data_IF_800063382582
#
_entry.id   IF_800063382582
#
_cell.length_a   1.000
_cell.length_b   1.000
_cell.length_c   1.000
_cell.angle_alpha   90.00
_cell.angle_beta   90.00
_cell.angle_gamma   90.00
#
_symmetry.space_group_name_H-M   'P 1'
#
loop_
_entity.id
_entity.type
_entity.pdbx_description
1 polymer ?
#
# COMPACT_ATOMS: atom_id res chain seq x y z
N UNK A 1 12.02 -47.97 -53.60
CA UNK A 1 11.49 -47.64 -52.41
C UNK A 1 11.05 -45.81 -52.78
N UNK A 2 9.58 -45.57 -53.08
CA UNK A 2 8.57 -44.96 -51.95
C UNK A 2 9.43 -43.90 -51.27
N UNK A 3 8.66 -43.10 -51.24
CA UNK A 3 7.44 -42.04 -51.16
C UNK A 3 7.53 -40.66 -50.88
N UNK A 4 6.85 -40.29 -51.29
CA UNK A 4 5.98 -38.91 -51.73
C UNK A 4 5.26 -38.68 -50.66
N UNK A 5 5.03 -37.87 -49.92
CA UNK A 5 3.71 -36.97 -49.02
C UNK A 5 3.35 -35.31 -49.13
N UNK A 6 2.58 -35.45 -49.94
CA UNK A 6 1.92 -33.79 -49.96
C UNK A 6 1.24 -33.30 -48.57
N UNK A 7 0.96 -32.12 -48.25
CA UNK A 7 -0.26 -31.76 -47.36
C UNK A 7 0.05 -30.40 -47.59
N UNK A 8 -1.27 -29.88 -48.07
CA UNK A 8 -2.75 -29.98 -47.75
C UNK A 8 -3.24 -28.26 -47.23
N UNK A 9 -4.51 -27.17 -47.91
CA UNK A 9 -4.49 -26.13 -47.21
C UNK A 9 -5.52 -25.71 -46.78
N UNK A 10 -5.77 -24.81 -46.12
CA UNK A 10 -6.84 -24.26 -46.04
C UNK A 10 -7.31 -23.02 -45.74
N UNK A 11 -7.92 -22.11 -47.09
CA UNK A 11 -7.92 -21.07 -46.90
C UNK A 11 -9.47 -20.81 -46.25
N UNK A 12 -9.98 -20.13 -45.32
CA UNK A 12 -10.80 -19.65 -44.75
C UNK A 12 -11.33 -18.00 -44.90
N UNK A 13 -12.20 -18.20 -45.87
CA UNK A 13 -12.54 -16.66 -46.23
C UNK A 13 -14.12 -16.04 -45.50
N UNK A 14 -13.98 -15.27 -44.43
CA UNK A 14 -14.89 -14.35 -44.01
C UNK A 14 -15.75 -13.85 -44.75
N UNK A 15 -16.70 -13.63 -45.61
CA UNK A 15 -18.15 -12.71 -45.86
C UNK A 15 -18.45 -11.84 -44.48
N UNK A 16 -18.41 -10.74 -44.35
CA UNK A 16 -19.29 -9.73 -43.86
C UNK A 16 -20.13 -8.82 -44.31
N UNK A 17 -21.55 -9.52 -44.02
CA UNK A 17 -22.58 -8.72 -44.73
C UNK A 17 -22.82 -7.70 -43.43
N UNK A 18 -23.32 -6.09 -44.25
CA UNK A 18 -23.15 -5.00 -43.21
C UNK A 18 -24.89 -5.31 -43.63
N UNK A 19 -25.54 -5.04 -42.53
CA UNK A 19 -27.04 -5.29 -42.67
C UNK A 19 -27.58 -3.45 -42.21
N UNK A 20 -27.84 -2.32 -42.77
CA UNK A 20 -28.52 -1.46 -42.16
C UNK A 20 -29.55 -1.53 -41.59
N UNK A 21 -30.00 -1.86 -40.48
CA UNK A 21 -31.76 -2.14 -39.66
C UNK A 21 -32.56 -0.19 -39.59
N UNK A 22 -33.53 -0.57 -40.72
CA UNK A 22 -34.39 0.69 -40.58
C UNK A 22 -34.78 0.41 -40.03
N UNK A 23 -35.80 1.32 -38.64
CA UNK A 23 -36.76 1.10 -38.10
C UNK A 23 -37.79 1.93 -38.48
N UNK A 24 -39.26 1.42 -39.19
CA UNK A 24 -40.07 1.76 -39.37
C UNK A 24 -41.29 2.13 -38.22
N UNK A 25 -42.02 3.49 -38.50
CA UNK A 25 -43.13 3.10 -37.29
C UNK A 25 -44.09 2.22 -38.27
N UNK A 26 -45.45 2.12 -37.45
CA UNK A 26 -46.62 1.39 -37.77
C UNK A 26 -47.04 2.13 -38.97
N UNK A 27 -46.83 3.11 -39.53
CA UNK A 27 -47.87 3.44 -40.40
C UNK A 27 -46.60 3.34 -41.87
N UNK A 28 -45.76 2.78 -41.92
CA UNK A 28 -44.89 2.96 -42.83
C UNK A 28 -43.79 3.81 -43.64
N UNK A 29 -43.72 4.93 -42.77
CA UNK A 29 -43.53 6.48 -42.61
C UNK A 29 -41.93 5.80 -42.33
N UNK A 30 -40.78 6.60 -43.19
CA UNK A 30 -39.24 6.72 -42.74
C UNK A 30 -39.74 7.00 -41.30
N UNK A 31 -39.52 7.24 -39.95
CA UNK A 31 -38.72 8.09 -38.82
C UNK A 31 -36.91 8.36 -39.80
N UNK A 32 -37.33 9.71 -39.89
CA UNK A 32 -36.32 10.57 -39.76
C UNK A 32 -36.10 10.54 -38.32
N UNK A 33 -35.39 10.17 -37.49
CA UNK A 33 -34.36 10.85 -36.15
C UNK A 33 -33.81 11.50 -36.85
N UNK A 34 -33.45 13.14 -36.12
CA UNK A 34 -32.49 13.67 -36.76
C UNK A 34 -31.66 13.20 -36.51
N UNK A 35 -30.50 12.99 -37.66
CA UNK A 35 -29.12 12.79 -37.67
C UNK A 35 -28.20 13.63 -37.01
N UNK A 36 -28.88 15.50 -36.67
CA UNK A 36 -28.47 16.39 -36.07
C UNK A 36 -28.55 16.33 -34.52
N UNK A 37 -29.55 15.57 -33.95
CA UNK A 37 -29.78 15.19 -32.42
C UNK A 37 -28.74 14.33 -31.87
N UNK A 38 -28.36 13.17 -32.77
CA UNK A 38 -27.09 12.23 -32.28
C UNK A 38 -26.06 12.68 -32.36
N UNK A 39 -25.58 13.46 -33.31
CA UNK A 39 -24.54 14.64 -33.78
C UNK A 39 -24.05 14.71 -32.31
N UNK A 40 -24.99 16.32 -32.20
CA UNK A 40 -25.10 17.30 -31.25
C UNK A 40 -24.54 16.76 -30.09
N UNK A 41 -25.04 15.27 -29.56
CA UNK A 41 -25.50 14.73 -28.20
C UNK A 41 -23.71 14.11 -28.34
N UNK A 42 -23.08 13.65 -29.66
CA UNK A 42 -21.42 12.79 -29.42
C UNK A 42 -20.65 13.88 -28.88
N UNK A 43 -20.44 15.20 -29.61
CA UNK A 43 -19.95 15.75 -29.60
C UNK A 43 -19.78 16.65 -28.15
N UNK A 44 -20.94 16.91 -27.59
CA UNK A 44 -21.24 17.31 -26.25
C UNK A 44 -20.81 16.49 -25.01
N UNK A 45 -20.76 15.15 -25.23
CA UNK A 45 -19.95 13.95 -24.44
C UNK A 45 -18.56 14.16 -24.38
N UNK A 46 -17.77 14.30 -25.91
CA UNK A 46 -16.77 14.27 -25.88
C UNK A 46 -15.79 15.55 -25.29
N UNK A 47 -16.66 16.64 -25.35
CA UNK A 47 -16.64 17.60 -25.02
C UNK A 47 -16.01 17.80 -23.34
N UNK A 48 -17.01 17.32 -22.66
CA UNK A 48 -17.62 17.00 -21.10
C UNK A 48 -16.26 16.09 -21.10
N UNK A 49 -15.79 14.94 -21.65
CA UNK A 49 -14.84 13.99 -21.31
C UNK A 49 -13.18 14.68 -21.43
N UNK A 50 -13.07 15.55 -22.52
CA UNK A 50 -12.33 15.88 -22.93
C UNK A 50 -11.57 17.09 -21.68
N UNK A 51 -12.43 18.13 -21.36
CA UNK A 51 -12.57 18.70 -20.23
C UNK A 51 -12.43 18.07 -18.65
N UNK A 52 -12.65 17.18 -18.34
CA UNK A 52 -12.24 16.60 -17.42
C UNK A 52 -10.35 16.58 -17.36
N UNK A 53 -10.05 15.95 -18.75
CA UNK A 53 -8.42 15.97 -18.33
C UNK A 53 -7.88 17.49 -18.93
N UNK A 54 -8.60 18.65 -19.05
CA UNK A 54 -7.92 19.59 -19.09
C UNK A 54 -7.74 19.87 -20.78
N UNK A 55 -8.13 18.76 -21.74
CA UNK A 55 -7.94 18.58 -22.69
C UNK A 55 -8.62 19.27 -23.76
N UNK A 56 -8.19 19.45 -25.05
CA UNK A 56 -8.91 19.83 -26.02
C UNK A 56 -10.26 18.48 -26.93
N UNK A 57 -10.95 18.87 -27.50
CA UNK A 57 -11.60 17.68 -27.91
C UNK A 57 -10.74 16.77 -29.65
N UNK A 58 -9.53 17.74 -30.14
CA UNK A 58 -8.90 16.76 -31.05
C UNK A 58 -7.91 15.96 -30.06
N UNK A 59 -7.60 16.54 -28.47
CA UNK A 59 -6.35 15.40 -27.92
C UNK A 59 -6.99 14.52 -27.63
N UNK A 60 -8.09 14.62 -27.07
CA UNK A 60 -9.12 13.58 -26.79
C UNK A 60 -9.69 12.29 -27.37
N UNK A 61 -10.23 12.83 -28.81
CA UNK A 61 -10.06 12.08 -30.28
C UNK A 61 -8.87 11.34 -30.30
N UNK A 62 -7.54 12.05 -30.21
CA UNK A 62 -6.53 10.93 -30.50
C UNK A 62 -5.50 10.26 -29.68
N UNK A 63 -6.15 11.00 -28.02
CA UNK A 63 -5.81 9.56 -27.34
C UNK A 63 -7.00 8.32 -27.51
N UNK A 64 -8.37 8.32 -27.68
CA UNK A 64 -8.91 7.13 -28.18
C UNK A 64 -8.49 6.79 -29.39
N UNK A 65 -8.03 7.16 -30.25
CA UNK A 65 -7.57 6.79 -31.75
C UNK A 65 -5.83 6.27 -31.15
N UNK A 66 -5.06 6.50 -29.87
CA UNK A 66 -4.03 5.83 -29.66
C UNK A 66 -4.15 4.66 -29.03
N UNK A 67 -5.49 4.57 -28.07
CA UNK A 67 -6.11 3.58 -27.54
C UNK A 67 -6.46 2.40 -28.08
N UNK A 68 -7.03 2.53 -29.39
CA UNK A 68 -7.49 1.69 -30.31
C UNK A 68 -6.50 1.09 -30.96
N UNK A 69 -5.02 1.48 -30.94
CA UNK A 69 -3.40 1.00 -31.79
C UNK A 69 -3.01 0.21 -30.35
N UNK A 70 -2.00 0.13 -30.41
CA UNK A 70 -0.59 -0.48 -30.25
C UNK A 70 -0.71 -0.38 -28.67
N UNK A 71 -0.57 1.13 -28.41
CA UNK A 71 -0.47 2.10 -26.68
C UNK A 71 -1.55 1.12 -25.92
N UNK A 72 -2.98 0.71 -26.39
CA UNK A 72 -4.27 0.57 -26.08
C UNK A 72 -3.73 -1.39 -25.39
N UNK A 73 -2.98 -1.81 -26.22
CA UNK A 73 -2.29 -3.35 -26.04
C UNK A 73 -1.14 -2.88 -24.76
N UNK A 74 -0.56 -2.54 -25.20
CA UNK A 74 0.77 -2.33 -24.46
C UNK A 74 0.09 -1.75 -22.65
N UNK A 75 -1.04 -1.37 -22.91
CA UNK A 75 -1.10 -0.36 -21.37
C UNK A 75 -2.38 0.13 -21.32
N UNK A 76 -3.53 -0.88 -21.36
CA UNK A 76 -4.69 -1.07 -21.37
C UNK A 76 -5.21 0.10 -19.86
N UNK A 77 -6.32 1.09 -20.20
CA UNK A 77 -6.55 1.70 -19.25
C UNK A 77 -5.58 2.85 -19.13
N UNK A 78 -4.87 3.40 -19.31
CA UNK A 78 -3.83 4.49 -19.19
C UNK A 78 -4.43 5.78 -19.10
N UNK A 79 -4.17 6.84 -18.75
CA UNK A 79 -5.01 8.03 -18.57
C UNK A 79 -4.34 8.67 -19.77
N UNK A 80 -5.47 9.87 -20.11
CA UNK A 80 -5.04 10.27 -21.66
C UNK A 80 -3.72 11.35 -21.31
N UNK A 81 -3.42 12.02 -20.69
CA UNK A 81 -2.13 13.06 -20.27
C UNK A 81 -1.00 12.11 -20.38
N UNK A 82 -0.93 10.52 -19.70
CA UNK A 82 -0.39 10.26 -20.46
C UNK A 82 -0.07 9.52 -21.41
N UNK A 83 -0.83 8.99 -21.95
CA UNK A 83 -0.54 8.34 -22.99
C UNK A 83 -0.94 9.56 -24.08
N UNK A 84 -1.04 10.84 -24.47
CA UNK A 84 -0.55 11.62 -24.94
C UNK A 84 0.87 12.42 -24.82
N UNK A 85 1.25 12.23 -23.45
CA UNK A 85 2.46 12.37 -23.32
C UNK A 85 3.77 11.72 -23.66
N UNK A 86 3.25 10.39 -23.46
CA UNK A 86 4.31 9.28 -24.51
C UNK A 86 4.30 9.13 -25.66
N UNK A 87 3.12 9.09 -26.17
CA UNK A 87 3.21 9.25 -27.35
C UNK A 87 3.14 10.86 -28.35
N UNK A 88 3.51 11.93 -27.48
CA UNK A 88 3.71 12.64 -28.10
C UNK A 88 4.70 12.98 -29.27
N UNK A 89 4.26 13.76 -30.24
CA UNK A 89 4.71 13.90 -31.49
C UNK A 89 6.10 14.93 -31.45
N UNK A 90 6.31 15.85 -30.58
CA UNK A 90 7.43 16.88 -30.22
C UNK A 90 7.57 16.99 -28.93
N UNK A 91 8.59 17.59 -28.68
CA UNK A 91 8.96 17.89 -27.16
C UNK A 91 8.48 18.82 -26.75
N UNK A 92 7.85 20.31 -27.36
CA UNK A 92 6.87 20.88 -26.84
C UNK A 92 5.33 20.20 -26.41
N UNK A 93 4.73 19.07 -27.26
CA UNK A 93 3.82 19.04 -27.73
C UNK A 93 3.87 17.64 -25.78
N UNK A 94 5.09 17.28 -26.23
CA UNK A 94 5.31 16.57 -24.67
C UNK A 94 5.31 17.23 -23.26
N UNK A 95 5.92 18.73 -23.17
CA UNK A 95 6.29 19.19 -22.13
C UNK A 95 4.90 19.78 -21.75
N UNK A 96 4.03 20.22 -22.98
CA UNK A 96 2.57 20.39 -22.32
C UNK A 96 2.18 19.67 -21.55
N UNK A 97 1.74 18.18 -22.17
CA UNK A 97 1.22 17.48 -21.65
C UNK A 97 1.86 16.72 -20.10
N UNK A 98 2.96 16.61 -19.68
CA UNK A 98 3.60 16.76 -18.42
C UNK A 98 2.83 17.87 -17.49
N UNK A 99 3.03 19.32 -18.26
CA UNK A 99 2.72 20.47 -17.28
C UNK A 99 1.08 20.31 -16.84
N UNK A 100 0.07 19.61 -17.62
CA UNK A 100 -0.85 19.11 -17.36
C UNK A 100 -1.43 18.34 -16.08
N UNK A 101 -0.58 16.50 -16.96
CA UNK A 101 -0.35 15.81 -15.51
C UNK A 101 0.22 16.40 -14.50
N UNK A 102 1.23 16.92 -13.81
CA UNK A 102 1.65 17.18 -12.67
C UNK A 102 0.62 18.41 -11.99
N UNK A 103 -0.22 19.38 -12.79
CA UNK A 103 -1.33 19.95 -12.05
C UNK A 103 -2.32 19.20 -11.66
N UNK A 104 -2.69 18.11 -12.17
CA UNK A 104 -3.99 16.85 -11.74
C UNK A 104 -3.30 15.81 -10.87
N UNK A 105 -1.99 15.69 -11.07
CA UNK A 105 -1.61 15.13 -9.69
C UNK A 105 -1.52 15.31 -8.49
N UNK A 106 -1.30 16.75 -8.88
CA UNK A 106 -0.66 17.47 -7.50
C UNK A 106 -2.58 18.00 -6.71
N UNK A 107 -3.60 17.68 -7.93
CA UNK A 107 -4.64 18.29 -7.38
C UNK A 107 -4.97 16.93 -6.47
N UNK A 108 -4.82 15.94 -7.38
CA UNK A 108 -5.50 14.38 -6.70
C UNK A 108 -4.29 14.15 -5.35
N UNK A 109 -3.42 14.46 -5.35
CA UNK A 109 -2.86 14.04 -3.99
C UNK A 109 -3.02 15.00 -3.21
N UNK A 110 -3.55 16.61 -3.15
CA UNK A 110 -3.77 16.97 -2.14
C UNK A 110 -5.38 16.64 -1.56
N UNK A 111 -6.33 15.78 -2.16
CA UNK A 111 -7.63 15.53 -2.02
C UNK A 111 -7.18 14.44 -0.94
N UNK A 112 -6.12 13.26 -1.03
CA UNK A 112 -5.65 12.09 -0.30
C UNK A 112 -4.91 12.85 0.28
N UNK A 113 -4.00 13.56 0.50
CA UNK A 113 -3.61 14.35 1.87
C UNK A 113 -4.72 14.75 2.86
N UNK A 114 -5.67 15.53 2.56
CA UNK A 114 -6.75 16.02 3.30
C UNK A 114 -7.46 14.86 3.76
N UNK A 115 -7.75 14.09 3.25
CA UNK A 115 -8.55 13.12 3.26
C UNK A 115 -7.33 12.15 4.54
N UNK A 116 -6.75 12.07 4.49
CA UNK A 116 -5.22 10.99 5.37
C UNK A 116 -5.34 11.89 6.41
N UNK A 117 -5.02 13.19 6.89
CA UNK A 117 -5.38 13.93 8.06
C UNK A 117 -6.77 13.82 8.91
N UNK A 118 -7.79 13.73 7.98
CA UNK A 118 -8.70 13.15 8.51
C UNK A 118 -8.89 12.38 9.07
N UNK A 119 -8.71 11.18 8.63
CA UNK A 119 -7.91 9.33 9.16
C UNK A 119 -7.42 10.01 10.24
N UNK A 120 -6.37 10.47 9.89
CA UNK A 120 -5.63 10.62 11.27
C UNK A 120 -6.39 11.06 12.77
N UNK A 121 -7.06 11.94 12.41
CA UNK A 121 -8.61 13.05 13.48
C UNK A 121 -8.77 11.92 14.17
N UNK A 122 -9.36 11.11 13.36
CA UNK A 122 -11.05 9.82 13.22
C UNK A 122 -10.19 8.75 14.33
N UNK A 123 -9.34 8.70 13.90
CA UNK A 123 -8.18 7.78 14.89
C UNK A 123 -7.92 7.80 16.54
N UNK A 124 -7.75 8.93 16.54
CA UNK A 124 -7.52 9.99 17.73
C UNK A 124 -9.15 9.94 18.20
N UNK A 125 -10.02 10.31 17.80
CA UNK A 125 -11.43 10.25 18.20
C UNK A 125 -11.69 8.84 18.82
N UNK A 126 -11.82 7.88 17.80
CA UNK A 126 -12.58 6.40 17.87
C UNK A 126 -11.55 5.77 18.64
N UNK A 127 -10.12 6.05 18.86
CA UNK A 127 -9.17 4.83 19.22
C UNK A 127 -7.71 6.01 20.30
N UNK A 128 -8.56 6.53 21.26
CA UNK A 128 -7.29 7.31 22.01
C UNK A 128 -6.56 6.56 22.53
N UNK A 129 -6.80 5.29 22.99
CA UNK A 129 -6.08 4.57 24.16
C UNK A 129 -5.03 3.62 22.84
N UNK A 130 -5.04 3.89 21.47
CA UNK A 130 -4.27 3.13 20.73
C UNK A 130 -3.47 3.82 19.66
N UNK A 131 -2.64 3.72 19.51
CA UNK A 131 -1.37 4.07 18.66
C UNK A 131 -1.71 3.82 16.97
N UNK A 132 -1.81 4.90 16.43
CA UNK A 132 -2.54 5.03 14.94
C UNK A 132 -0.85 4.21 14.21
N UNK A 133 -0.49 5.17 14.57
CA UNK A 133 1.40 3.71 13.60
C UNK A 133 2.02 4.57 15.32
N UNK A 134 2.60 2.74 15.33
CA UNK A 134 3.62 2.97 16.54
C UNK A 134 5.07 2.48 15.65
N UNK A 135 5.49 3.50 15.24
CA UNK A 135 6.60 3.77 15.14
C UNK A 135 7.59 3.83 16.06
N UNK A 136 7.81 1.87 16.75
CA UNK A 136 8.60 1.98 17.65
C UNK A 136 9.94 2.54 16.76
N UNK A 137 10.76 3.70 18.28
CA UNK A 137 11.64 4.38 17.75
C UNK A 137 12.57 2.91 17.77
N UNK A 138 13.32 3.38 16.49
CA UNK A 138 14.84 1.82 16.76
C UNK A 138 15.29 1.83 17.80
N UNK A 139 15.70 2.63 18.94
CA UNK A 139 16.27 2.76 20.33
C UNK A 139 15.07 3.45 21.36
N UNK A 140 13.99 4.10 21.29
CA UNK A 140 13.52 4.74 21.96
C UNK A 140 12.07 4.55 22.86
N UNK A 141 11.68 4.70 24.10
CA UNK A 141 10.62 3.83 25.05
C UNK A 141 9.81 5.15 24.57
N UNK A 142 8.57 4.91 23.67
CA UNK A 142 7.09 5.82 23.89
C UNK A 142 6.70 6.28 25.25
N UNK A 143 6.67 7.30 25.50
CA UNK A 143 6.06 8.06 26.48
C UNK A 143 6.87 7.77 28.03
N UNK A 144 8.17 8.22 27.72
CA UNK A 144 8.96 7.61 29.28
C UNK A 144 8.45 8.47 29.88
N UNK A 145 7.91 7.55 31.43
CA UNK A 145 7.87 7.57 32.95
C UNK A 145 9.17 7.85 33.41
N UNK A 146 10.09 7.46 33.03
CA UNK A 146 11.21 6.61 33.86
C UNK A 146 11.63 5.84 34.73
N UNK A 147 10.41 4.97 34.59
CA UNK A 147 9.47 3.61 35.41
C UNK A 147 10.33 2.78 34.82
N UNK A 148 10.43 1.63 35.35
CA UNK A 148 11.03 -0.11 35.08
C UNK A 148 10.44 -0.63 33.85
N UNK A 149 11.55 -1.16 33.36
CA UNK A 149 11.23 -1.56 32.00
C UNK A 149 10.92 -2.93 31.92
N UNK A 150 9.97 -3.65 31.27
CA UNK A 150 10.30 -5.05 31.24
C UNK A 150 10.04 -5.55 29.83
N UNK A 151 11.12 -6.07 29.46
CA UNK A 151 11.24 -6.82 28.12
C UNK A 151 10.84 -7.99 27.42
N UNK A 152 10.14 -8.33 26.34
CA UNK A 152 9.37 -9.44 26.27
C UNK A 152 10.23 -10.34 24.76
N UNK A 153 11.27 -11.30 25.03
CA UNK A 153 12.17 -11.76 23.54
C UNK A 153 11.67 -13.28 23.28
N UNK A 154 12.14 -13.62 22.54
CA UNK A 154 12.09 -15.06 22.39
C UNK A 154 13.74 -15.91 21.98
N UNK A 155 14.06 -17.01 21.72
CA UNK A 155 15.62 -16.80 21.62
C UNK A 155 15.52 -17.54 20.48
N UNK A 156 14.50 -17.90 19.55
CA UNK A 156 14.47 -17.78 18.30
C UNK A 156 13.39 -17.24 17.49
N UNK A 157 13.50 -17.42 16.17
CA UNK A 157 12.23 -17.43 15.64
C UNK A 157 11.72 -15.56 15.42
N UNK A 158 13.20 -14.36 16.28
CA UNK A 158 12.72 -13.34 16.68
C UNK A 158 14.09 -12.42 15.82
N UNK A 159 13.94 -11.85 14.83
CA UNK A 159 14.74 -11.61 14.03
C UNK A 159 15.16 -10.06 14.76
N UNK A 160 14.25 -9.48 15.01
CA UNK A 160 14.08 -8.13 16.26
C UNK A 160 14.46 -7.80 17.66
N UNK A 161 14.52 -8.98 17.96
CA UNK A 161 14.77 -9.53 19.51
C UNK A 161 16.33 -8.68 20.10
N UNK A 162 17.59 -9.08 18.81
CA UNK A 162 18.47 -8.45 19.40
C UNK A 162 18.91 -7.36 19.19
N UNK A 163 18.49 -6.51 18.33
CA UNK A 163 17.91 -5.23 18.52
C UNK A 163 17.79 -4.11 19.21
N UNK A 164 16.58 -5.21 19.87
CA UNK A 164 16.01 -4.25 20.89
C UNK A 164 16.41 -4.48 21.91
N UNK A 165 16.70 -5.67 22.34
CA UNK A 165 17.53 -5.92 23.48
C UNK A 165 18.61 -5.29 23.84
N UNK A 166 19.65 -4.77 22.84
CA UNK A 166 21.03 -4.05 22.58
C UNK A 166 20.42 -2.32 23.13
N UNK A 167 19.28 -2.03 22.56
CA UNK A 167 18.86 -0.71 22.62
C UNK A 167 18.46 -0.44 23.99
N UNK A 168 17.42 -1.41 24.44
CA UNK A 168 17.03 -1.81 26.13
C UNK A 168 18.40 -1.25 26.90
N UNK A 169 19.41 -2.34 27.15
CA UNK A 169 20.17 -2.14 27.51
C UNK A 169 21.45 -0.93 27.78
N UNK A 170 21.11 0.04 26.42
CA UNK A 170 21.74 0.97 26.33
C UNK A 170 21.51 2.14 27.25
N UNK A 171 19.81 2.08 27.30
CA UNK A 171 19.42 2.80 27.59
C UNK A 171 19.74 3.23 29.41
N UNK A 172 20.20 1.63 29.97
CA UNK A 172 21.02 1.87 31.12
C UNK A 172 19.81 1.79 32.33
N UNK A 173 18.57 1.48 32.00
CA UNK A 173 17.02 1.92 32.90
C UNK A 173 16.96 0.25 33.73
N UNK A 174 16.43 0.19 34.96
CA UNK A 174 16.05 -1.25 35.15
C UNK A 174 15.53 -1.63 34.10
N UNK A 175 15.32 -3.00 34.23
CA UNK A 175 14.75 -3.56 33.06
C UNK A 175 14.60 -5.25 33.76
N UNK A 176 13.43 -5.70 33.42
CA UNK A 176 12.68 -7.11 33.61
C UNK A 176 12.80 -7.81 32.27
N UNK A 177 14.11 -8.90 31.86
CA UNK A 177 13.93 -9.61 30.39
C UNK A 177 13.14 -10.78 30.55
N UNK A 178 12.28 -11.02 30.03
CA UNK A 178 11.10 -12.39 30.37
C UNK A 178 11.46 -12.92 28.61
N UNK A 179 12.38 -14.38 28.68
CA UNK A 179 12.39 -15.61 27.37
C UNK A 179 10.68 -16.18 27.44
N UNK A 180 10.39 -15.69 26.29
CA UNK A 180 9.21 -16.30 25.79
C UNK A 180 8.55 -18.01 25.83
N UNK A 181 9.75 -18.14 25.02
CA UNK A 181 10.10 -19.26 24.37
C UNK A 181 11.03 -20.80 25.40
N UNK A 182 11.15 -19.71 26.33
CA UNK A 182 12.03 -20.38 27.73
C UNK A 182 11.70 -22.08 28.09
N UNK A 183 9.96 -21.94 28.29
CA UNK A 183 9.66 -23.23 29.02
C UNK A 183 9.67 -23.56 30.40
N UNK A 184 9.85 -22.26 31.12
CA UNK A 184 10.12 -22.50 32.75
C UNK A 184 11.69 -23.17 32.53
N UNK A 185 12.46 -23.29 31.68
CA UNK A 185 13.74 -23.95 31.55
C UNK A 185 14.91 -23.42 31.89
N UNK A 186 15.17 -23.40 33.20
CA UNK A 186 16.82 -22.40 33.93
C UNK A 186 18.06 -22.72 32.79
N UNK A 187 17.81 -24.13 32.56
CA UNK A 187 19.12 -24.16 31.48
C UNK A 187 19.23 -22.81 30.22
N UNK A 188 18.26 -22.82 29.74
CA UNK A 188 17.53 -22.26 28.54
C UNK A 188 17.80 -20.92 28.69
N UNK A 189 17.10 -19.99 30.13
CA UNK A 189 17.35 -19.00 30.27
C UNK A 189 18.68 -18.56 30.64
N UNK A 190 19.66 -19.32 31.19
CA UNK A 190 21.12 -18.93 31.58
C UNK A 190 21.66 -19.11 30.35
N UNK A 191 21.83 -20.21 29.29
CA UNK A 191 22.15 -20.21 28.25
C UNK A 191 22.02 -18.79 27.18
N UNK A 192 20.80 -18.71 26.68
CA UNK A 192 20.29 -17.49 26.24
C UNK A 192 20.97 -15.77 27.10
N UNK A 193 21.03 -16.07 28.14
CA UNK A 193 21.86 -14.75 28.92
C UNK A 193 23.60 -14.67 28.88
N UNK A 194 23.96 -15.68 28.55
CA UNK A 194 25.64 -16.05 27.94
C UNK A 194 25.39 -15.60 26.60
N UNK A 195 24.78 -16.30 25.94
CA UNK A 195 25.02 -15.84 24.16
C UNK A 195 24.47 -14.61 24.19
N UNK A 196 24.06 -13.94 24.49
CA UNK A 196 23.52 -12.44 24.52
C UNK A 196 24.53 -11.47 25.32
N UNK A 197 25.43 -11.93 26.32
CA UNK A 197 26.07 -10.97 26.92
C UNK A 197 26.01 -10.31 27.78
N UNK A 198 24.70 -10.76 28.77
CA UNK A 198 23.48 -9.85 29.83
C UNK A 198 25.25 -10.02 30.91
N UNK A 199 24.87 -8.85 31.37
CA UNK A 199 26.37 -8.23 32.30
C UNK A 199 25.74 -8.78 33.55
N UNK A 200 26.44 -9.89 34.25
CA UNK A 200 26.48 -10.57 35.22
C UNK A 200 26.48 -9.15 37.04
N UNK A 201 27.17 -7.99 36.67
CA UNK A 201 26.82 -7.30 37.55
C UNK A 201 25.68 -6.59 37.85
N UNK A 202 25.00 -6.27 36.54
CA UNK A 202 23.62 -5.51 36.45
C UNK A 202 22.63 -6.62 37.03
N UNK A 203 22.66 -7.58 36.78
CA UNK A 203 22.01 -9.03 37.24
C UNK A 203 21.83 -8.87 38.57
N UNK A 204 23.24 -8.90 39.36
CA UNK A 204 24.12 -9.11 40.56
C UNK A 204 23.13 -7.73 41.62
N UNK A 205 23.01 -6.58 40.77
CA UNK A 205 21.97 -5.33 41.30
C UNK A 205 21.01 -5.43 41.32
N UNK A 206 20.08 -5.82 40.62
CA UNK A 206 18.95 -6.00 40.53
C UNK A 206 18.69 -5.03 39.15
N UNK A 207 19.38 -4.42 38.59
CA UNK A 207 18.97 -3.62 37.58
C UNK A 207 18.62 -4.70 36.08
N UNK A 208 19.27 -5.72 36.20
CA UNK A 208 18.35 -6.53 35.21
C UNK A 208 17.75 -7.64 35.97
N UNK A 209 16.60 -8.44 35.69
CA UNK A 209 16.66 -9.09 35.92
C UNK A 209 15.94 -10.75 34.85
N UNK A 210 16.36 -11.64 35.05
CA UNK A 210 16.21 -12.88 33.80
C UNK A 210 14.88 -13.44 34.19
N UNK A 211 13.76 -13.37 33.59
CA UNK A 211 12.76 -14.61 34.07
C UNK A 211 12.39 -15.05 32.89
N UNK A 212 11.20 -16.60 33.09
CA UNK A 212 10.44 -17.08 32.29
C UNK A 212 9.11 -16.08 31.97
N UNK A 213 8.99 -16.60 30.71
CA UNK A 213 7.45 -15.88 30.42
C UNK A 213 6.43 -16.75 31.03
N UNK A 214 5.49 -16.29 31.44
CA UNK A 214 4.07 -16.75 32.66
C UNK A 214 3.39 -16.65 31.68
N UNK A 215 3.01 -16.21 30.74
CA UNK A 215 1.86 -15.77 29.71
C UNK A 215 1.70 -14.25 30.28
N UNK A 216 2.76 -13.04 30.97
CA UNK A 216 2.78 -11.61 30.71
C UNK A 216 2.82 -11.08 29.06
N UNK A 217 3.37 -11.84 28.05
CA UNK A 217 3.66 -11.45 27.28
C UNK A 217 2.55 -11.44 26.39
N UNK A 218 1.36 -12.47 26.90
CA UNK A 218 0.62 -12.26 26.24
C UNK A 218 -0.66 -11.36 26.49
N UNK A 219 -0.52 -11.02 27.78
CA UNK A 219 -1.90 -10.56 28.70
C UNK A 219 -1.45 -8.64 28.64
N UNK A 220 0.06 -8.38 28.63
CA UNK A 220 0.16 -7.13 28.49
C UNK A 220 0.97 -6.83 27.11
N UNK A 221 1.35 -7.92 26.43
CA UNK A 221 2.26 -7.43 25.52
C UNK A 221 1.39 -7.28 24.05
N UNK A 222 0.01 -8.18 24.15
CA UNK A 222 -0.76 -8.06 23.12
C UNK A 222 -0.28 -9.13 21.88
N UNK A 223 1.24 -10.09 22.09
CA UNK A 223 1.15 -10.94 21.15
C UNK A 223 2.31 -10.56 20.19
N UNK A 224 2.73 -9.52 20.47
CA UNK A 224 3.82 -8.49 19.74
C UNK A 224 5.16 -8.98 20.13
N UNK A 225 5.95 -9.31 19.26
CA UNK A 225 7.29 -9.38 19.39
C UNK A 225 8.66 -9.28 18.83
N UNK A 226 9.96 -8.51 19.39
CA UNK A 226 9.65 -8.23 20.55
C UNK A 226 8.55 -7.50 21.27
N UNK A 227 8.71 -7.23 22.50
CA UNK A 227 7.80 -6.00 22.96
C UNK A 227 8.43 -5.48 24.26
N UNK A 228 8.54 -3.93 24.38
CA UNK A 228 9.09 -3.36 25.89
C UNK A 228 7.70 -2.87 26.55
N UNK A 229 7.59 -3.08 27.89
CA UNK A 229 6.68 -2.84 28.58
C UNK A 229 7.14 -1.52 29.47
N UNK A 230 6.69 -0.36 29.97
CA UNK A 230 7.25 0.69 30.74
C UNK A 230 6.09 0.67 32.37
N UNK A 231 6.34 0.52 33.23
CA UNK A 231 5.63 0.81 34.41
C UNK A 231 5.22 2.21 33.96
N UNK A 232 4.01 2.44 34.42
CA UNK A 232 3.42 3.94 34.60
C UNK A 232 2.76 3.73 35.94
N UNK A 233 1.77 5.12 36.31
CA UNK A 233 0.93 4.64 37.51
C UNK A 233 -0.58 3.59 37.81
N UNK A 234 -0.69 3.20 36.12
CA UNK A 234 -1.69 2.45 35.84
C UNK A 234 -1.24 1.24 35.94
N UNK A 235 0.08 0.85 35.82
CA UNK A 235 0.45 -0.64 35.73
C UNK A 235 1.52 -0.35 34.44
N UNK A 236 1.46 -1.55 33.46
CA UNK A 236 2.37 -2.04 32.62
C UNK A 236 1.89 -1.33 31.66
N UNK A 237 2.34 -0.64 30.45
CA UNK A 237 1.74 0.23 29.30
C UNK A 237 2.66 -0.35 28.18
N UNK A 238 2.29 -0.66 27.32
CA UNK A 238 2.77 -0.85 25.77
C UNK A 238 3.97 0.50 25.33
N UNK A 239 5.36 0.39 25.10
CA UNK A 239 6.14 1.62 25.56
C UNK A 239 6.91 1.53 24.16
N UNK A 240 7.60 -0.01 24.03
CA UNK A 240 7.74 -0.02 22.28
C UNK A 240 7.50 -1.72 21.78
N UNK A 241 8.15 -1.78 20.68
CA UNK A 241 8.51 -3.17 19.96
C UNK A 241 9.35 -3.12 18.86
#
# INVERSE_FOLDING_TARGET
MKLKIANLAVIMLCCSAQASVQVQNSRGEPVDAPAQSVQQSSVQDLKQQAGQWGLSQDDYQRYQSLMNGPRGIQSPGLDPLSTLGIEARSQAERRQYAEKWVKEEFARTQKELDFQREVTAAWKRLYPETLAVNMGNAAGIAHDTGGRLALFVKSAGCGQCDARLAAVLADNRPVDIYLVDSQGDDGKLRGWAKDHHIPLDRVRSRQITLNHDGGRWMRFGNGIMPVVLQQGEDGWQLAAF
#
